data_IF_654077874546
#
_entry.id   IF_654077874546
#
_cell.length_a   1.000
_cell.length_b   1.000
_cell.length_c   1.000
_cell.angle_alpha   90.00
_cell.angle_beta   90.00
_cell.angle_gamma   90.00
#
_symmetry.space_group_name_H-M   'P 1'
#
loop_
_entity.id
_entity.type
_entity.pdbx_description
1 polymer ?
#
# COMPACT_ATOMS: atom_id res chain seq x y z
N UNK A 1 18.35 -3.13 -2.33
CA UNK A 1 17.25 -3.48 -2.28
C UNK A 1 16.54 -1.84 -2.36
N UNK A 2 15.67 -1.38 -3.25
CA UNK A 2 15.23 -0.72 -3.90
C UNK A 2 13.82 0.02 -2.69
N UNK A 3 13.70 1.09 -2.74
CA UNK A 3 12.53 1.35 -1.60
C UNK A 3 11.88 2.23 -2.10
N UNK A 4 10.50 2.41 -2.14
CA UNK A 4 9.12 2.77 -3.16
C UNK A 4 8.10 3.24 -2.00
N UNK A 5 7.81 4.36 -2.87
CA UNK A 5 6.48 5.36 -1.41
C UNK A 5 5.98 5.58 -2.41
N UNK A 6 4.26 5.59 -2.01
CA UNK A 6 2.97 5.94 -2.67
C UNK A 6 2.25 6.80 -2.08
N UNK A 7 1.04 7.57 -2.65
CA UNK A 7 0.08 7.96 -1.33
C UNK A 7 -0.98 7.73 -1.64
N UNK A 8 -1.80 6.95 -1.30
CA UNK A 8 -3.50 6.54 -0.88
C UNK A 8 -4.16 7.53 0.09
N UNK A 9 -5.45 7.67 -0.29
CA UNK A 9 -6.78 8.82 0.36
C UNK A 9 -7.29 7.59 1.07
N UNK A 10 -7.50 8.71 2.29
CA UNK A 10 -9.12 7.53 3.04
C UNK A 10 -10.61 8.81 3.25
N UNK A 11 -11.54 8.00 2.82
CA UNK A 11 -12.29 9.43 2.93
C UNK A 11 -12.43 9.55 4.03
N UNK A 12 -13.28 10.96 4.55
CA UNK A 12 -12.91 11.60 6.19
C UNK A 12 -13.37 10.58 7.08
N UNK A 13 -14.84 9.85 6.91
CA UNK A 13 -15.44 9.01 7.84
C UNK A 13 -14.85 7.92 7.67
N UNK A 14 -14.05 7.33 7.54
CA UNK A 14 -13.69 6.06 7.22
C UNK A 14 -12.02 5.60 8.20
N UNK A 15 -12.14 6.81 8.66
CA UNK A 15 -10.20 6.98 9.03
C UNK A 15 -9.92 6.26 10.06
N UNK A 16 -11.30 5.87 10.94
CA UNK A 16 -11.43 5.17 12.78
C UNK A 16 -10.93 3.37 12.19
N UNK A 17 -11.73 3.12 11.18
CA UNK A 17 -12.09 1.79 10.65
C UNK A 17 -10.93 1.39 10.08
N UNK A 18 -10.46 2.11 8.91
CA UNK A 18 -8.95 2.14 8.63
C UNK A 18 -7.87 1.84 9.22
N UNK A 19 -7.89 2.22 10.37
CA UNK A 19 -6.95 2.00 11.60
C UNK A 19 -7.24 0.81 12.15
N UNK A 20 -8.52 0.70 12.86
CA UNK A 20 -8.75 -0.80 13.37
C UNK A 20 -8.94 -1.89 12.75
N UNK A 21 -8.89 -2.15 11.18
CA UNK A 21 -8.74 -3.04 10.22
C UNK A 21 -6.84 -3.49 10.02
N UNK A 22 -6.32 -2.67 10.49
CA UNK A 22 -4.50 -2.45 10.06
C UNK A 22 -4.16 -2.85 12.02
N UNK A 23 -4.85 -3.14 12.22
CA UNK A 23 -4.04 -3.58 13.92
C UNK A 23 -4.42 -4.84 13.90
N UNK A 24 -5.54 -5.62 13.00
CA UNK A 24 -5.75 -7.28 12.41
C UNK A 24 -5.27 -7.26 11.24
N UNK A 25 -4.09 -6.83 10.42
CA UNK A 25 -4.19 -7.61 9.41
C UNK A 25 -4.08 -8.86 9.33
N UNK A 26 -4.60 -9.63 7.97
CA UNK A 26 -4.62 -11.22 8.02
C UNK A 26 -3.76 -11.34 7.71
N UNK A 27 -3.51 -13.24 8.89
CA UNK A 27 -1.62 -13.40 8.75
C UNK A 27 -1.98 -14.01 7.32
N UNK A 28 -2.51 -14.28 6.06
CA UNK A 28 -2.20 -15.07 5.29
C UNK A 28 -2.00 -13.83 4.15
N UNK A 29 -2.59 -12.52 4.34
CA UNK A 29 -2.04 -11.76 3.49
C UNK A 29 -0.60 -11.18 4.03
N UNK A 30 -0.28 -11.39 5.57
CA UNK A 30 1.17 -11.01 5.89
C UNK A 30 2.10 -12.08 5.15
N UNK A 31 2.14 -12.95 4.98
CA UNK A 31 2.71 -14.36 4.42
C UNK A 31 3.09 -13.81 3.08
N UNK A 32 2.09 -13.52 2.38
CA UNK A 32 2.15 -13.51 0.88
C UNK A 32 2.78 -11.94 0.85
N UNK A 33 2.77 -10.88 1.28
CA UNK A 33 3.36 -9.90 0.92
C UNK A 33 5.42 -10.64 1.22
N UNK A 34 5.42 -11.07 2.48
CA UNK A 34 6.78 -11.89 2.74
C UNK A 34 7.11 -12.48 1.14
N UNK A 35 6.21 -13.43 1.08
CA UNK A 35 6.41 -13.83 0.04
C UNK A 35 7.23 -13.78 -1.39
N UNK A 36 6.40 -11.90 -1.98
CA UNK A 36 6.87 -11.34 -2.73
C UNK A 36 7.81 -10.59 -2.65
N UNK A 37 8.49 -11.00 -1.63
CA UNK A 37 9.80 -10.05 -1.22
C UNK A 37 9.40 -8.50 -0.63
N UNK A 38 8.49 -7.99 -0.19
CA UNK A 38 8.20 -6.82 0.11
C UNK A 38 9.07 -7.15 2.07
N UNK A 39 9.72 -6.18 2.57
CA UNK A 39 10.06 -6.04 3.66
C UNK A 39 9.97 -4.70 3.79
N UNK A 40 10.30 -4.13 5.64
CA UNK A 40 10.05 -2.75 5.89
C UNK A 40 9.12 -2.00 5.47
N UNK A 41 8.10 -2.71 5.75
CA UNK A 41 6.72 -1.80 4.97
C UNK A 41 6.13 -0.89 6.12
N UNK A 42 6.07 -0.01 5.90
CA UNK A 42 5.32 1.01 6.91
C UNK A 42 4.62 1.62 6.32
N UNK A 43 3.11 2.36 7.36
CA UNK A 43 1.60 2.71 7.03
C UNK A 43 1.93 3.89 7.46
N UNK A 44 1.99 5.80 7.34
CA UNK A 44 2.05 6.66 8.03
C UNK A 44 0.37 7.10 7.68
N UNK A 45 -0.09 7.76 8.37
CA UNK A 45 -1.10 8.40 8.35
C UNK A 45 -1.07 10.09 8.96
N UNK A 46 -1.61 11.19 7.82
CA UNK A 46 -2.01 12.06 8.73
C UNK A 46 -3.49 12.71 7.96
N UNK A 47 -3.98 12.76 8.33
CA UNK A 47 -5.82 13.49 8.08
C UNK A 47 -5.73 11.96 7.53
N UNK A 48 -6.37 12.30 5.92
CA UNK A 48 -6.83 11.26 5.15
C UNK A 48 -5.82 10.68 4.63
N UNK A 49 -4.63 11.38 4.50
CA UNK A 49 -3.83 11.00 3.47
C UNK A 49 -2.80 9.82 4.19
N UNK A 50 -2.45 8.95 3.52
CA UNK A 50 -1.59 8.07 3.81
C UNK A 50 -0.29 7.85 2.93
N UNK A 51 0.79 7.25 3.72
CA UNK A 51 2.20 6.98 2.67
C UNK A 51 2.21 5.82 3.14
N UNK A 52 2.98 4.95 1.81
CA UNK A 52 3.15 3.35 1.96
C UNK A 52 4.30 3.53 1.40
N UNK A 53 5.51 3.40 2.40
CA UNK A 53 7.12 2.98 2.42
C UNK A 53 7.63 1.49 2.26
N UNK A 54 7.87 0.90 1.80
CA UNK A 54 8.51 -0.33 1.76
C UNK A 54 9.70 -0.64 0.92
N UNK A 55 10.39 -2.24 1.48
CA UNK A 55 11.59 -2.17 0.43
C UNK A 55 10.71 -3.47 -1.02
N UNK A 56 11.85 -3.37 -1.95
CA UNK A 56 11.51 -4.66 -2.92
C UNK A 56 12.38 -4.31 -3.72
N UNK A 57 12.49 -5.48 -4.34
CA UNK A 57 13.57 -5.70 -5.57
C UNK A 57 12.56 -5.16 -6.83
N UNK A 58 11.66 -6.39 -7.24
CA UNK A 58 10.68 -5.91 -8.70
C UNK A 58 9.47 -5.19 -7.96
N UNK A 59 9.16 -4.34 -8.42
CA UNK A 59 8.18 -3.40 -7.87
C UNK A 59 7.17 -3.98 -8.83
N UNK A 60 7.05 -3.85 -10.39
CA UNK A 60 5.98 -4.28 -11.00
C UNK A 60 5.42 -6.04 -11.00
N UNK A 61 6.71 -6.97 -11.15
CA UNK A 61 6.45 -8.32 -10.55
C UNK A 61 5.98 -8.70 -9.34
N UNK A 62 5.78 -7.61 -8.13
CA UNK A 62 5.41 -7.72 -7.01
C UNK A 62 3.81 -7.93 -7.04
N UNK A 63 3.36 -6.38 -7.86
CA UNK A 63 2.65 -6.07 -8.14
C UNK A 63 1.87 -6.56 -8.79
N UNK A 64 2.07 -7.38 -9.98
CA UNK A 64 1.42 -8.78 -10.60
C UNK A 64 1.16 -9.43 -9.66
N UNK A 65 1.94 -10.32 -8.93
CA UNK A 65 1.38 -11.52 -8.21
C UNK A 65 0.72 -10.87 -7.06
N UNK A 66 0.76 -9.82 -6.28
CA UNK A 66 -0.47 -9.36 -5.35
C UNK A 66 -1.77 -9.26 -6.14
N UNK A 67 -1.66 -8.52 -7.32
CA UNK A 67 -2.53 -8.61 -8.18
C UNK A 67 -3.67 -10.16 -8.13
N UNK A 68 -2.72 -11.18 -8.33
CA UNK A 68 -3.56 -12.18 -8.88
C UNK A 68 -3.73 -13.36 -7.57
N UNK A 69 -3.61 -12.32 -6.57
CA UNK A 69 -3.42 -13.49 -5.05
C UNK A 69 -4.76 -13.50 -4.36
N UNK A 70 -5.69 -14.14 -4.56
CA UNK A 70 -7.07 -14.60 -4.03
C UNK A 70 -7.24 -13.56 -2.67
N UNK A 71 -6.36 -14.07 -1.56
CA UNK A 71 -6.19 -12.99 -0.65
C UNK A 71 -6.12 -11.56 -0.60
N UNK A 72 -4.87 -11.47 -1.21
CA UNK A 72 -5.48 -10.05 -1.49
C UNK A 72 -6.51 -9.25 -2.13
N UNK A 73 -6.94 -10.16 -3.19
CA UNK A 73 -8.27 -9.75 -3.71
C UNK A 73 -9.48 -9.24 -2.66
N UNK A 74 -9.68 -10.16 -2.01
CA UNK A 74 -10.42 -10.34 -0.65
C UNK A 74 -9.83 -9.23 -0.10
N UNK A 75 -9.40 -8.73 0.65
CA UNK A 75 -8.84 -7.54 1.23
C UNK A 75 -9.10 -6.32 0.59
N UNK A 76 -8.15 -6.31 -0.72
CA UNK A 76 -8.80 -4.76 -1.70
C UNK A 76 -10.37 -4.22 -1.79
N UNK A 77 -11.05 -5.64 -1.97
CA UNK A 77 -12.73 -5.31 -1.97
C UNK A 77 -12.93 -4.87 -0.59
N UNK A 78 -12.31 -5.52 0.53
CA UNK A 78 -12.71 -4.77 1.58
C UNK A 78 -12.53 -3.61 2.50
N UNK A 79 -11.18 -3.40 2.07
CA UNK A 79 -10.74 -1.92 2.08
C UNK A 79 -10.81 -0.64 1.09
N UNK A 80 -11.23 -1.12 -0.66
CA UNK A 80 -11.69 -0.27 -1.56
C UNK A 80 -12.51 1.00 -1.46
N UNK A 81 -13.27 0.23 -0.34
CA UNK A 81 -14.87 1.21 0.10
C UNK A 81 -14.64 2.34 0.81
N UNK A 82 -13.12 2.16 1.58
CA UNK A 82 -12.70 3.65 2.51
C UNK A 82 -11.92 4.15 1.99
N UNK A 83 -11.28 4.12 0.53
CA UNK A 83 -11.07 4.73 -0.02
C UNK A 83 -11.47 6.29 -1.34
N UNK A 84 -10.51 6.91 -1.64
CA UNK A 84 -11.19 7.94 -2.37
C UNK A 84 -9.67 8.65 -3.21
N UNK A 85 -10.24 8.79 -4.52
CA UNK A 85 -9.28 9.11 -5.61
C UNK A 85 -8.20 9.77 -4.69
N UNK A 86 -6.94 9.57 -4.91
CA UNK A 86 -5.74 10.99 -4.83
C UNK A 86 -5.84 11.64 -6.39
N UNK A 87 -5.68 13.08 -5.67
CA UNK A 87 -5.45 13.81 -6.76
C UNK A 87 -4.70 14.21 -7.94
N UNK A 88 -3.41 13.68 -7.27
CA UNK A 88 -2.06 13.64 -8.11
C UNK A 88 -1.68 12.79 -8.49
N UNK A 89 -2.60 11.49 -9.14
CA UNK A 89 -1.89 10.90 -9.78
C UNK A 89 -1.78 10.72 -11.29
N UNK A 90 -0.73 10.79 -12.12
CA UNK A 90 -0.41 10.63 -13.58
C UNK A 90 -0.65 10.08 -14.06
N UNK A 91 -1.30 10.49 -15.59
CA UNK A 91 -1.56 9.78 -16.48
C UNK A 91 -0.45 8.14 -16.87
N UNK A 92 -1.18 7.21 -16.87
CA UNK A 92 -0.34 6.05 -17.08
C UNK A 92 0.13 5.22 -15.53
N UNK A 93 0.43 5.88 -14.69
CA UNK A 93 0.83 5.38 -13.45
C UNK A 93 -0.35 4.88 -12.11
N UNK A 94 -0.14 3.44 -11.42
CA UNK A 94 -1.04 2.89 -11.12
C UNK A 94 -1.45 3.39 -9.70
N UNK A 95 -0.30 4.45 -9.02
CA UNK A 95 -0.22 4.78 -7.79
C UNK A 95 0.55 6.05 -7.69
N UNK A 96 0.13 6.91 -6.74
CA UNK A 96 0.83 8.58 -6.97
C UNK A 96 2.27 8.12 -6.13
N UNK A 97 3.16 7.98 -7.20
CA UNK A 97 4.50 7.35 -6.62
C UNK A 97 5.49 8.46 -6.51
N UNK A 98 5.99 8.43 -5.23
CA UNK A 98 7.38 9.63 -4.86
C UNK A 98 8.43 8.75 -5.17
N UNK A 99 9.80 9.44 -5.82
CA UNK A 99 10.85 9.46 -5.86
C UNK A 99 11.71 9.64 -4.21
N UNK A 100 12.08 8.51 -4.53
CA UNK A 100 13.41 8.77 -3.37
C UNK A 100 14.39 9.35 -3.83
N UNK A 101 15.11 10.56 -2.80
CA UNK A 101 15.60 11.52 -3.64
C UNK A 101 17.41 11.37 -2.43
N UNK A 102 16.77 10.30 -1.28
CA UNK A 102 17.82 10.29 -0.29
C UNK A 102 17.68 9.28 0.42
N UNK A 103 18.82 8.58 1.09
CA UNK A 103 18.94 7.47 1.81
C UNK A 103 19.92 7.57 2.23
N UNK A 104 19.64 7.55 3.64
CA UNK A 104 21.28 7.38 4.78
C UNK A 104 21.09 5.71 5.09
N UNK A 105 21.68 5.09 5.01
CA UNK A 105 22.31 3.36 5.68
C UNK A 105 21.89 3.69 7.05
#
# INVERSE_FOLDING_TARGET
>A
MPRYAYRLRIKPDCIEEYEREHKRVWPELLAKLKEVGISDYSIFRRGQDLMLVFRLDDFDKAMDEMGRDPVNQRWQVSMGRLFEPVPDVQPGERFSMWKEVFFLE
#
